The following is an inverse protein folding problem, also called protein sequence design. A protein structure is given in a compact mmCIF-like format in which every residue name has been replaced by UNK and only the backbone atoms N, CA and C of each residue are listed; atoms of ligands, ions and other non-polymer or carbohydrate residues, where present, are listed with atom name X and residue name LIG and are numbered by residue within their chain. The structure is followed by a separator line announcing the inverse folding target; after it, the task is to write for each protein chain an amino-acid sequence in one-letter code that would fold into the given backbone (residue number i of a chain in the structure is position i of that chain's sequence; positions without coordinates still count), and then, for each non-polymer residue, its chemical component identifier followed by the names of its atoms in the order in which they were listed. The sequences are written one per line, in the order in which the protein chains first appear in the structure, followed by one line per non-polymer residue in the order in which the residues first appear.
data_IF_282477823354
#
_entry.id   IF_282477823354
#
_cell.length_a   1.000
_cell.length_b   1.000
_cell.length_c   1.000
_cell.angle_alpha   90.00
_cell.angle_beta   90.00
_cell.angle_gamma   90.00
#
_symmetry.space_group_name_H-M   'P 1'
#
loop_
_entity.id
_entity.type
_entity.pdbx_description
1 polymer ?
#
# COMPACT_ATOMS: atom_id res chain seq x y z
N UNK A 1 -0.91 7.80 10.56
CA UNK A 1 -1.96 7.12 9.91
C UNK A 1 -1.23 6.48 8.63
N UNK A 2 -1.71 5.22 7.98
CA UNK A 2 -1.53 4.30 6.69
C UNK A 2 -2.75 3.60 6.46
N UNK A 3 -3.19 3.87 4.81
CA UNK A 3 -4.30 3.98 3.79
C UNK A 3 -4.29 4.33 2.72
N UNK A 4 -4.29 3.66 2.07
CA UNK A 4 -4.93 3.86 0.54
C UNK A 4 -3.72 4.73 -0.01
N UNK A 5 -2.38 4.23 -0.36
CA UNK A 5 -1.39 4.86 -0.56
C UNK A 5 -0.54 6.02 -0.05
N UNK A 6 -1.38 6.56 1.30
CA UNK A 6 -1.18 7.61 1.83
C UNK A 6 -0.43 7.52 3.32
N UNK A 7 0.29 8.03 3.78
CA UNK A 7 0.70 7.63 5.37
C UNK A 7 1.51 9.13 6.00
N UNK A 8 1.57 9.43 7.32
CA UNK A 8 1.78 10.08 7.94
C UNK A 8 3.03 10.12 8.79
N UNK A 9 4.27 10.18 8.98
CA UNK A 9 5.24 10.09 10.44
C UNK A 9 5.18 11.35 11.13
N UNK A 10 5.17 11.64 12.04
CA UNK A 10 5.92 12.61 13.08
C UNK A 10 7.18 11.52 13.29
N UNK A 11 8.69 12.26 12.94
CA UNK A 11 9.36 11.90 12.98
C UNK A 11 10.16 13.41 13.73
N UNK A 12 11.90 13.19 14.55
CA UNK A 12 12.84 13.92 14.31
C UNK A 12 13.06 15.04 13.28
N UNK A 13 12.98 16.42 13.61
CA UNK A 13 13.69 17.31 12.93
C UNK A 13 14.60 17.04 11.72
N UNK A 14 15.90 16.58 12.45
CA UNK A 14 16.78 15.88 11.26
C UNK A 14 16.96 14.94 10.39
N UNK A 15 15.74 13.80 10.59
CA UNK A 15 15.45 12.69 9.38
C UNK A 15 14.94 13.87 8.30
N UNK A 16 14.20 15.12 8.29
CA UNK A 16 13.80 15.87 7.28
C UNK A 16 15.20 16.57 5.98
N UNK A 17 16.43 16.32 7.21
CA UNK A 17 17.58 17.08 6.35
C UNK A 17 18.05 15.84 5.37
N UNK A 18 17.30 14.30 5.30
CA UNK A 18 17.95 13.70 4.89
C UNK A 18 16.72 12.99 3.15
N UNK A 19 15.42 13.55 3.39
CA UNK A 19 14.48 13.37 2.53
C UNK A 19 15.07 13.13 1.35
N UNK A 20 15.86 14.04 0.96
CA UNK A 20 16.20 13.75 -0.23
C UNK A 20 17.09 12.26 -0.98
N UNK A 21 18.05 11.61 -0.02
CA UNK A 21 18.68 10.47 0.19
C UNK A 21 17.78 9.49 0.48
N UNK A 22 16.94 9.54 1.06
CA UNK A 22 15.47 8.44 1.21
C UNK A 22 14.77 8.62 0.19
N UNK A 23 14.47 9.77 -0.50
CA UNK A 23 13.57 9.84 -2.21
C UNK A 23 14.46 9.08 -3.16
N UNK A 24 15.74 9.57 -3.73
CA UNK A 24 16.65 8.67 -4.17
C UNK A 24 16.56 6.86 -4.30
N UNK A 25 16.62 6.73 -2.72
CA UNK A 25 16.41 5.17 -2.47
C UNK A 25 15.33 4.49 -2.92
N UNK A 26 13.90 5.49 -2.90
CA UNK A 26 12.73 5.15 -2.91
C UNK A 26 12.44 5.14 -4.54
N UNK A 27 13.28 6.07 -5.09
CA UNK A 27 12.94 6.04 -6.43
C UNK A 27 13.52 5.01 -7.49
N UNK A 28 15.02 4.23 -6.62
CA UNK A 28 15.69 3.73 -7.49
C UNK A 28 15.15 2.32 -7.39
N UNK A 29 14.97 1.59 -6.18
CA UNK A 29 13.61 0.54 -5.98
C UNK A 29 12.46 0.85 -6.60
N UNK A 30 11.48 1.70 -6.74
CA UNK A 30 10.16 1.45 -6.98
C UNK A 30 9.97 0.98 -8.75
N UNK A 31 11.38 2.21 -9.12
CA UNK A 31 11.74 2.60 -11.12
C UNK A 31 12.18 1.09 -11.16
N UNK A 32 13.14 0.21 -10.27
CA UNK A 32 13.09 -1.09 -10.96
C UNK A 32 12.68 -1.74 -10.73
N UNK A 33 11.64 -2.09 -10.36
CA UNK A 33 10.47 -2.98 -10.02
C UNK A 33 9.36 -2.81 -10.79
N UNK A 34 9.16 -1.66 -10.88
CA UNK A 34 7.95 -1.28 -11.38
C UNK A 34 7.89 0.00 -12.80
N UNK A 35 8.98 0.37 -13.43
CA UNK A 35 9.29 1.01 -14.18
C UNK A 35 8.66 2.45 -13.89
N UNK A 36 8.07 3.06 -14.07
CA UNK A 36 7.14 4.52 -14.24
C UNK A 36 6.22 4.36 -13.81
N UNK A 37 5.03 3.10 -13.79
CA UNK A 37 3.88 2.69 -13.45
C UNK A 37 3.63 3.28 -11.77
N UNK A 38 4.47 3.41 -11.09
CA UNK A 38 4.60 3.23 -9.78
C UNK A 38 5.54 4.41 -8.99
N UNK A 39 5.05 5.03 -8.40
CA UNK A 39 6.01 5.95 -7.88
C UNK A 39 5.37 6.33 -6.23
N UNK A 40 6.59 6.59 -5.18
CA UNK A 40 6.18 7.01 -3.95
C UNK A 40 6.71 8.04 -3.38
N UNK A 41 6.32 8.77 -3.46
CA UNK A 41 6.93 10.11 -3.17
C UNK A 41 6.17 10.59 -1.49
N UNK A 42 7.83 10.90 -0.87
CA UNK A 42 8.11 11.31 0.56
C UNK A 42 8.32 13.30 0.11
N UNK A 43 7.68 13.80 1.51
CA UNK A 43 7.77 14.86 1.58
C UNK A 43 7.60 15.20 2.81
N UNK A 44 8.09 16.68 3.90
CA UNK A 44 8.07 16.85 5.23
C UNK A 44 8.18 18.20 5.44
N UNK A 45 7.98 18.60 6.65
CA UNK A 45 8.25 19.88 6.94
C UNK A 45 8.54 19.71 8.77
N UNK A 46 9.56 21.11 9.18
CA UNK A 46 9.91 20.98 10.35
C UNK A 46 8.55 21.59 11.03
N UNK A 47 8.09 21.12 12.00
CA UNK A 47 7.18 21.91 12.68
C UNK A 47 7.88 22.15 14.16
N UNK A 48 7.82 23.09 14.59
CA UNK A 48 7.71 23.80 15.93
C UNK A 48 6.40 23.45 16.61
N UNK A 49 6.83 23.88 18.22
CA UNK A 49 5.30 23.47 19.21
C UNK A 49 4.18 24.52 18.47
N UNK A 50 4.22 25.77 18.40
CA UNK A 50 3.46 27.18 17.57
C UNK A 50 2.62 26.37 16.70
N UNK A 51 3.77 25.76 15.70
CA UNK A 51 2.76 25.27 14.85
C UNK A 51 2.09 23.95 14.76
N UNK A 52 1.97 23.09 15.97
CA UNK A 52 1.11 21.86 16.07
C UNK A 52 -0.11 22.64 16.68
N UNK A 53 0.18 23.96 16.85
CA UNK A 53 -1.77 24.33 17.14
C UNK A 53 -2.26 24.30 15.79
N UNK A 54 -1.99 24.61 14.86
CA UNK A 54 -2.53 25.17 13.45
C UNK A 54 -2.17 23.95 12.87
N UNK A 55 -2.60 22.73 13.08
CA UNK A 55 -2.08 21.82 12.35
C UNK A 55 -2.95 21.09 10.71
N UNK A 56 -4.05 21.98 11.16
CA UNK A 56 -4.77 21.82 9.89
C UNK A 56 -3.90 22.96 8.63
N UNK A 57 -3.55 23.77 9.11
CA UNK A 57 -2.84 24.90 7.74
C UNK A 57 -1.04 23.83 7.82
N UNK A 58 -0.88 23.53 8.48
CA UNK A 58 0.54 22.68 8.14
C UNK A 58 0.39 21.57 7.22
N UNK A 59 -1.48 20.75 7.30
CA UNK A 59 -1.57 19.95 6.67
C UNK A 59 -1.54 20.23 5.56
N UNK A 60 -2.26 21.21 5.44
CA UNK A 60 -2.53 21.72 3.99
C UNK A 60 -0.73 22.17 3.00
N UNK A 61 -0.65 22.88 4.06
CA UNK A 61 1.69 23.28 3.02
C UNK A 61 1.77 21.74 2.75
N UNK A 62 1.69 20.89 3.31
CA UNK A 62 2.43 19.43 3.23
C UNK A 62 1.53 18.94 1.98
N UNK A 63 -0.06 19.03 1.91
CA UNK A 63 -0.38 18.58 0.94
C UNK A 63 0.08 19.11 -0.51
N UNK A 64 -0.09 20.68 -0.35
CA UNK A 64 0.62 21.16 -1.43
C UNK A 64 2.28 20.91 -2.06
N UNK A 65 2.74 20.90 -0.98
CA UNK A 65 4.25 20.22 -1.10
C UNK A 65 4.12 18.79 -2.11
N UNK A 66 3.13 18.22 -1.27
CA UNK A 66 3.18 16.52 -2.01
C UNK A 66 2.65 16.69 -3.55
N UNK A 67 1.76 17.63 -3.88
CA UNK A 67 0.99 17.78 -4.93
C UNK A 67 2.56 18.08 -6.40
N UNK A 68 3.21 19.18 -6.02
CA UNK A 68 4.02 19.39 -6.44
C UNK A 68 4.98 18.77 -6.51
N UNK A 69 5.77 17.41 -6.08
CA UNK A 69 6.59 16.25 -5.44
C UNK A 69 6.08 15.37 -7.07
N UNK A 70 4.73 15.51 -7.03
CA UNK A 70 3.82 14.49 -8.03
C UNK A 70 3.74 14.67 -9.46
N UNK A 71 4.17 16.01 -9.34
CA UNK A 71 3.87 16.77 -10.91
C UNK A 71 5.57 17.09 -11.15
N UNK A 72 6.79 16.12 -10.14
CA UNK A 72 8.22 15.89 -10.97
C UNK A 72 8.43 14.27 -10.10
N UNK A 73 8.05 12.94 -10.52
CA UNK A 73 8.13 12.27 -10.33
C UNK A 73 9.61 11.66 -10.78
N UNK A 74 10.53 10.74 -9.92
CA UNK A 74 11.25 10.42 -10.63
C UNK A 74 12.41 11.58 -11.03
N UNK A 75 12.27 12.86 -10.66
CA UNK A 75 13.04 14.51 -10.67
C UNK A 75 14.50 13.43 -10.34
N UNK A 76 14.68 12.36 -8.94
CA UNK A 76 16.09 12.23 -9.08
C UNK A 76 16.93 11.12 -9.71
N UNK A 77 16.04 10.45 -11.04
CA UNK A 77 16.79 9.50 -11.30
C UNK A 77 16.54 9.95 -13.19
N UNK A 78 16.08 10.95 -13.53
CA UNK A 78 15.80 12.01 -14.98
C UNK A 78 16.86 12.28 -15.27
N UNK A 79 17.90 12.48 -14.68
CA UNK A 79 19.21 13.06 -14.87
C UNK A 79 20.23 12.38 -15.19
N UNK A 80 20.04 10.77 -15.00
CA UNK A 80 20.50 9.33 -14.55
C UNK A 80 20.33 8.85 -16.58
N UNK A 81 21.55 8.20 -17.16
CA UNK A 81 21.13 7.85 -18.17
C UNK A 81 20.29 6.65 -18.54
N UNK A 82 19.87 6.08 -17.20
CA UNK A 82 19.44 4.90 -16.97
C UNK A 82 17.54 5.26 -16.99
N UNK A 83 17.56 6.42 -17.02
CA UNK A 83 16.24 6.77 -17.74
C UNK A 83 15.27 6.90 -18.60
N UNK A 84 16.48 7.26 -19.23
CA UNK A 84 15.90 7.52 -20.77
C UNK A 84 16.93 6.57 -21.82
N UNK A 85 17.25 5.38 -21.36
CA UNK A 85 17.94 4.41 -21.72
C UNK A 85 16.69 3.55 -22.94
N UNK A 86 17.07 3.73 -24.30
CA UNK A 86 15.82 2.86 -25.08
C UNK A 86 15.76 1.67 -24.40
N UNK A 87 14.52 0.90 -24.24
CA UNK A 87 14.13 0.25 -24.22
C UNK A 87 13.43 -1.03 -25.42
N UNK A 88 14.38 -2.23 -25.50
CA UNK A 88 14.09 -2.98 -26.42
C UNK A 88 13.22 -3.79 -25.97
N UNK A 89 11.69 -3.19 -27.08
CA UNK A 89 10.66 -3.93 -26.85
C UNK A 89 11.06 -5.65 -28.16
N UNK A 90 10.94 -6.45 -27.20
CA UNK A 90 11.17 -7.47 -28.45
C UNK A 90 9.97 -8.06 -28.13
N UNK A 91 9.70 -8.91 -29.38
CA UNK A 91 7.98 -9.15 -29.38
C UNK A 91 7.27 -10.01 -28.80
N UNK A 92 7.76 -10.51 -27.20
CA UNK A 92 7.48 -11.73 -26.96
C UNK A 92 7.46 -10.69 -25.04
N UNK A 93 6.33 -10.36 -24.83
CA UNK A 93 6.49 -9.80 -23.42
C UNK A 93 5.14 -9.83 -22.90
N UNK A 94 4.91 -9.84 -21.38
CA UNK A 94 3.63 -10.12 -20.54
C UNK A 94 2.44 -9.55 -21.03
N UNK A 95 1.46 -10.20 -21.19
CA UNK A 95 -0.14 -9.22 -21.32
C UNK A 95 -0.32 -8.64 -20.28
N UNK A 96 0.28 -8.74 -19.12
CA UNK A 96 -0.27 -8.31 -17.75
C UNK A 96 0.43 -7.29 -17.67
N UNK A 97 1.86 -7.39 -17.18
CA UNK A 97 2.81 -6.24 -16.80
C UNK A 97 3.66 -5.44 -18.19
N UNK A 98 3.50 -5.93 -19.05
CA UNK A 98 4.19 -5.51 -20.38
C UNK A 98 6.01 -6.03 -20.20
N UNK A 99 6.82 -6.36 -19.04
CA UNK A 99 8.10 -6.84 -19.02
C UNK A 99 8.17 -7.95 -19.33
N UNK A 100 9.87 -7.63 -19.91
CA UNK A 100 10.34 -8.78 -20.71
C UNK A 100 10.38 -10.17 -20.36
N UNK A 101 9.73 -11.31 -21.09
CA UNK A 101 9.68 -12.26 -20.43
C UNK A 101 11.37 -12.81 -20.77
N UNK A 102 11.93 -13.45 -19.45
CA UNK A 102 13.34 -13.96 -19.36
C UNK A 102 13.55 -15.68 -19.82
N UNK A 103 12.39 -16.11 -19.67
CA UNK A 103 12.97 -17.46 -20.04
C UNK A 103 11.14 -18.22 -20.83
N UNK A 104 11.51 -19.45 -21.69
CA UNK A 104 10.88 -20.61 -21.68
C UNK A 104 11.00 -21.91 -20.92
N UNK A 105 9.99 -22.21 -20.62
CA UNK A 105 9.69 -23.42 -19.36
C UNK A 105 10.40 -24.90 -20.23
N UNK A 106 10.80 -25.73 -19.43
CA UNK A 106 10.85 -27.33 -20.07
C UNK A 106 9.94 -27.54 -21.18
N UNK A 107 8.75 -27.35 -20.95
CA UNK A 107 7.50 -27.35 -21.97
C UNK A 107 7.52 -26.32 -23.27
N UNK A 108 8.29 -25.24 -23.29
CA UNK A 108 8.30 -24.16 -24.50
C UNK A 108 6.83 -22.89 -23.99
N UNK A 109 6.44 -23.16 -22.82
CA UNK A 109 5.85 -21.81 -22.48
C UNK A 109 6.22 -20.93 -21.64
N UNK A 110 6.37 -19.16 -22.02
CA UNK A 110 6.06 -18.35 -21.67
C UNK A 110 6.40 -18.28 -19.73
N UNK A 111 7.08 -18.17 -18.94
CA UNK A 111 7.16 -18.01 -17.67
C UNK A 111 7.40 -16.15 -17.57
N UNK A 112 6.00 -15.78 -16.59
CA UNK A 112 6.25 -14.80 -16.23
C UNK A 112 6.24 -14.69 -14.98
N UNK A 113 7.57 -14.92 -14.36
CA UNK A 113 7.78 -14.99 -13.36
C UNK A 113 7.22 -13.80 -12.20
N UNK A 114 7.55 -13.13 -12.44
CA UNK A 114 6.78 -11.28 -11.74
C UNK A 114 5.48 -10.92 -11.63
N UNK A 115 4.87 -11.47 -12.49
CA UNK A 115 3.43 -11.18 -12.55
C UNK A 115 2.90 -12.34 -11.95
N UNK A 116 3.08 -13.34 -11.97
CA UNK A 116 2.92 -15.12 -11.40
C UNK A 116 3.01 -15.17 -9.57
N UNK A 117 3.82 -14.49 -9.86
CA UNK A 117 4.68 -13.84 -8.02
C UNK A 117 3.04 -13.21 -7.12
N UNK A 118 2.84 -12.50 -7.93
CA UNK A 118 1.66 -11.59 -7.28
C UNK A 118 0.31 -12.29 -7.28
N UNK A 119 -0.31 -13.52 -8.25
CA UNK A 119 -1.33 -14.53 -8.03
C UNK A 119 -0.39 -15.53 -6.88
N UNK A 120 0.57 -15.76 -6.66
CA UNK A 120 0.87 -16.51 -5.48
C UNK A 120 1.10 -15.77 -4.14
N UNK A 121 1.39 -14.64 -4.06
CA UNK A 121 1.46 -13.92 -2.81
C UNK A 121 -0.43 -13.62 -2.53
N UNK A 122 -1.07 -13.31 -3.07
CA UNK A 122 -2.93 -13.37 -3.29
C UNK A 122 -2.99 -14.60 -2.98
N UNK A 123 -2.58 -15.94 -3.10
CA UNK A 123 -2.90 -16.91 -3.01
C UNK A 123 -2.76 -17.21 -0.81
N UNK A 124 -1.63 -17.15 -0.89
CA UNK A 124 -0.83 -16.82 0.26
C UNK A 124 -1.19 -15.99 1.50
N UNK A 125 -1.63 -14.53 1.10
CA UNK A 125 -2.21 -13.98 2.20
C UNK A 125 -4.08 -14.40 2.28
N UNK A 126 -4.43 -14.91 1.56
CA UNK A 126 -5.67 -15.66 1.87
C UNK A 126 -5.90 -16.76 2.93
N UNK A 127 -4.02 -17.22 2.58
CA UNK A 127 -4.80 -18.89 3.66
C UNK A 127 -3.75 -18.46 5.09
N UNK A 128 -2.87 -17.78 4.94
CA UNK A 128 -1.80 -17.24 6.23
C UNK A 128 -2.64 -16.27 7.09
N UNK A 129 -1.82 -16.20 8.05
CA UNK A 129 -1.94 -15.36 9.19
C UNK A 129 -1.24 -14.03 9.67
N UNK A 130 0.23 -14.61 9.32
CA UNK A 130 1.53 -13.68 9.84
C UNK A 130 2.46 -13.80 8.57
N UNK A 131 3.50 -12.71 8.62
CA UNK A 131 4.59 -12.25 8.10
C UNK A 131 5.90 -12.83 8.65
N UNK A 132 7.37 -13.02 7.84
CA UNK A 132 8.65 -12.85 8.53
C UNK A 132 9.64 -12.66 7.50
N UNK A 133 10.71 -11.92 8.38
CA UNK A 133 11.92 -10.98 7.20
C UNK A 133 12.86 -12.14 6.45
N UNK A 134 13.69 -12.32 5.59
CA UNK A 134 15.05 -12.38 4.89
C UNK A 134 15.54 -12.14 3.98
N UNK A 135 16.24 -12.05 3.04
CA UNK A 135 17.21 -11.56 1.94
C UNK A 135 17.55 -11.84 0.70
N UNK A 136 17.75 -10.71 -0.29
CA UNK A 136 18.75 -10.86 -1.49
C UNK A 136 17.59 -10.06 -3.01
N UNK A 137 17.95 -10.78 -4.01
CA UNK A 137 18.08 -9.70 -5.53
C UNK A 137 16.58 -9.59 -6.47
N UNK A 138 16.57 -8.87 -6.74
CA UNK A 138 14.80 -8.43 -7.24
C UNK A 138 14.35 -9.00 -8.87
N UNK A 139 13.72 -10.23 -8.49
CA UNK A 139 12.69 -10.56 -9.65
C UNK A 139 11.59 -11.33 -9.64
N UNK A 140 11.36 -11.55 -8.33
CA UNK A 140 9.61 -11.70 -7.54
C UNK A 140 9.41 -10.63 -6.75
N UNK A 141 8.07 -10.63 -6.62
CA UNK A 141 7.11 -9.35 -5.73
C UNK A 141 8.14 -9.94 -4.70
N UNK A 142 8.30 -10.76 -3.53
CA UNK A 142 9.02 -10.63 -2.69
C UNK A 142 10.67 -9.78 -2.44
N UNK A 143 11.39 -9.84 -3.46
CA UNK A 143 12.15 -9.25 -3.78
C UNK A 143 12.10 -7.33 -3.62
N UNK A 144 10.77 -7.18 -4.22
CA UNK A 144 10.31 -5.86 -3.80
C UNK A 144 10.80 -5.44 -2.70
N UNK A 145 9.76 -5.98 -1.83
CA UNK A 145 9.99 -5.95 -0.16
C UNK A 145 11.57 -5.92 0.26
N UNK A 146 12.37 -7.00 -0.42
CA UNK A 146 13.54 -7.33 0.29
C UNK A 146 14.36 -5.86 0.20
N UNK A 147 14.17 -5.68 -1.50
CA UNK A 147 15.03 -3.96 -1.51
C UNK A 147 14.40 -3.04 -0.29
N UNK A 148 13.65 -3.32 0.17
CA UNK A 148 13.00 -2.48 1.72
C UNK A 148 13.19 -2.97 2.76
N UNK A 149 14.26 -3.64 2.91
CA UNK A 149 14.52 -4.59 3.93
C UNK A 149 13.57 -5.33 4.35
N UNK A 150 12.54 -5.84 3.85
CA UNK A 150 11.87 -7.12 4.48
C UNK A 150 11.32 -8.27 3.56
N UNK A 151 11.60 -9.44 3.94
CA UNK A 151 11.08 -10.59 3.42
C UNK A 151 9.81 -10.85 4.05
N UNK A 152 8.60 -11.17 2.82
CA UNK A 152 7.54 -12.30 3.45
C UNK A 152 7.59 -13.41 3.30
N UNK A 153 7.44 -14.03 4.43
CA UNK A 153 6.95 -15.83 4.67
C UNK A 153 5.86 -15.65 5.61
N UNK A 154 4.85 -16.09 5.08
CA UNK A 154 3.79 -16.60 5.23
C UNK A 154 3.23 -17.64 6.09
N UNK A 155 2.74 -17.49 7.65
CA UNK A 155 2.85 -18.95 8.50
C UNK A 155 1.31 -18.38 9.73
N UNK A 156 0.86 -19.52 10.43
CA UNK A 156 -0.49 -19.85 10.57
C UNK A 156 0.60 -20.10 12.49
N UNK A 157 0.80 -19.80 12.79
CA UNK A 157 1.87 -19.59 14.11
C UNK A 157 2.32 -18.35 14.49
N UNK A 158 2.28 -17.58 15.56
CA UNK A 158 2.60 -16.56 16.03
C UNK A 158 3.94 -15.90 16.82
N UNK A 159 4.84 -15.13 16.85
CA UNK A 159 5.71 -15.26 17.83
C UNK A 159 5.73 -13.28 17.61
N UNK A 160 6.57 -12.88 18.64
CA UNK A 160 6.85 -11.14 19.13
C UNK A 160 7.24 -10.68 17.83
N UNK A 161 7.56 -11.05 16.97
CA UNK A 161 8.58 -10.48 15.56
C UNK A 161 7.46 -10.46 14.40
N UNK A 162 6.61 -11.14 14.48
CA UNK A 162 5.42 -11.51 13.02
C UNK A 162 4.26 -10.21 13.04
N UNK A 163 4.05 -9.60 11.94
CA UNK A 163 3.35 -8.42 11.91
C UNK A 163 1.44 -10.08 11.48
N UNK A 164 0.41 -9.71 11.94
CA UNK A 164 -0.86 -10.21 11.54
C UNK A 164 -1.80 -9.83 10.47
N UNK A 165 -2.19 -10.16 9.66
CA UNK A 165 -3.03 -9.75 8.34
C UNK A 165 -4.09 -9.06 8.85
N UNK A 166 -4.63 -8.91 10.19
CA UNK A 166 -6.27 -9.05 10.24
C UNK A 166 -6.11 -8.55 11.93
N UNK A 167 -6.78 -7.01 11.57
CA UNK A 167 -6.99 -6.26 13.43
C UNK A 167 -8.13 -7.60 14.41
N UNK A 168 -7.39 -7.80 15.76
CA UNK A 168 -7.78 -8.79 16.64
C UNK A 168 -8.64 -8.03 17.77
N UNK A 169 -9.26 -7.74 18.47
CA UNK A 169 -9.92 -7.30 19.14
C UNK A 169 -8.71 -7.09 20.63
N UNK A 170 -8.00 -7.88 20.91
CA UNK A 170 -6.95 -7.63 21.60
C UNK A 170 -5.62 -7.71 21.00
N UNK A 171 -4.48 -7.09 21.17
CA UNK A 171 -3.34 -7.10 20.34
C UNK A 171 -2.09 -8.22 21.54
N UNK A 172 -1.57 -9.37 21.27
CA UNK A 172 -1.47 -10.30 21.68
C UNK A 172 0.26 -10.00 21.85
N UNK A 173 1.07 -8.96 22.23
CA UNK A 173 2.58 -8.56 22.11
C UNK A 173 3.43 -9.83 22.16
N UNK A 174 2.88 -11.17 22.84
CA UNK A 174 3.75 -12.01 22.69
C UNK A 174 3.62 -13.09 21.78
N UNK A 175 2.47 -13.00 20.92
CA UNK A 175 2.37 -13.61 19.10
C UNK A 175 2.50 -12.87 18.20
N UNK A 176 2.38 -11.59 18.10
CA UNK A 176 2.82 -10.71 17.17
C UNK A 176 3.58 -9.54 17.46
N UNK A 177 4.18 -8.23 16.44
CA UNK A 177 4.55 -7.03 16.52
C UNK A 177 3.53 -5.87 16.75
N UNK A 178 2.21 -6.22 15.78
CA UNK A 178 1.37 -5.62 15.36
C UNK A 178 0.86 -6.07 14.08
N UNK A 179 -0.39 -5.36 14.26
CA UNK A 179 -1.72 -5.76 13.12
C UNK A 179 -1.31 -5.06 11.29
N UNK A 180 -1.84 -5.44 10.68
CA UNK A 180 -1.38 -4.25 9.46
C UNK A 180 -3.18 -4.28 8.53
N UNK A 181 -3.85 -5.14 8.98
CA UNK A 181 -5.06 -5.02 8.76
C UNK A 181 -5.59 -4.89 7.03
N UNK A 182 -5.15 -5.74 6.37
CA UNK A 182 -5.59 -5.94 4.63
C UNK A 182 -6.89 -6.27 4.85
N UNK A 183 -7.79 -6.38 3.40
CA UNK A 183 -9.36 -6.67 3.69
C UNK A 183 -8.95 -7.64 2.59
N UNK A 184 -8.99 -8.94 3.45
CA UNK A 184 -8.74 -10.58 2.75
C UNK A 184 -9.57 -11.26 2.75
N UNK A 185 -10.61 -10.19 2.93
CA UNK A 185 -12.02 -11.62 2.41
C UNK A 185 -11.99 -12.15 1.18
N UNK A 186 -12.21 -13.45 0.76
CA UNK A 186 -12.20 -13.95 -0.33
C UNK A 186 -12.96 -15.11 -0.46
N UNK A 187 -13.99 -15.08 -1.89
CA UNK A 187 -15.36 -16.29 -1.83
C UNK A 187 -14.65 -17.71 -1.84
N UNK A 188 -14.79 -18.71 -1.37
CA UNK A 188 -14.10 -20.37 -1.20
C UNK A 188 -15.46 -21.02 -1.91
N UNK A 189 -15.07 -22.06 -2.14
CA UNK A 189 -16.03 -23.62 -2.40
C UNK A 189 -16.32 -24.22 -0.93
N UNK A 190 -17.22 -24.99 -0.99
CA UNK A 190 -17.18 -25.86 0.75
C UNK A 190 -16.24 -27.01 0.92
N UNK A 191 -14.93 -26.57 -0.19
CA UNK A 191 -13.88 -27.36 0.04
C UNK A 191 -12.57 -26.52 0.98
N UNK A 192 -13.21 -25.38 0.67
CA UNK A 192 -12.11 -24.38 1.19
C UNK A 192 -11.37 -23.52 0.24
N UNK A 193 -11.20 -24.16 -1.17
CA UNK A 193 -10.45 -23.52 -2.35
C UNK A 193 -10.66 -22.07 -2.75
N UNK A 194 -10.21 -21.63 -3.03
CA UNK A 194 -10.60 -19.81 -3.58
C UNK A 194 -11.15 -20.32 -5.14
N UNK A 195 -12.13 -19.52 -5.19
CA UNK A 195 -13.14 -19.63 -6.46
C UNK A 195 -12.52 -18.36 -7.35
N UNK A 196 -12.55 -18.64 -8.37
CA UNK A 196 -12.16 -17.99 -10.20
C UNK A 196 -14.22 -17.05 -10.37
N UNK A 197 -13.56 -16.15 -10.94
CA UNK A 197 -14.71 -14.88 -11.43
C UNK A 197 -15.65 -15.70 -12.19
N UNK A 198 -15.53 -16.73 -12.90
CA UNK A 198 -16.32 -17.43 -13.88
C UNK A 198 -17.29 -17.83 -12.28
N UNK A 199 -16.79 -19.31 -11.53
CA UNK A 199 -17.21 -20.12 -10.89
C UNK A 199 -18.19 -19.03 -9.53
N UNK A 200 -17.92 -17.45 -9.64
CA UNK A 200 -19.05 -16.68 -8.35
C UNK A 200 -20.12 -16.08 -9.71
N UNK A 201 -19.61 -16.55 -10.86
CA UNK A 201 -20.48 -15.55 -12.16
C UNK A 201 -21.93 -16.93 -12.07
N UNK A 202 -21.52 -18.06 -12.14
CA UNK A 202 -22.23 -19.29 -12.11
C UNK A 202 -22.97 -19.62 -11.20
N UNK A 203 -22.85 -18.95 -9.73
CA UNK A 203 -23.20 -19.19 -8.56
C UNK A 203 -24.86 -17.31 -8.43
N UNK A 204 -24.53 -16.73 -9.56
CA UNK A 204 -25.37 -15.62 -9.72
C UNK A 204 -27.04 -15.67 -9.67
N UNK A 205 -27.99 -15.56 -9.01
CA UNK A 205 -29.50 -15.55 -9.02
C UNK A 205 -29.46 -14.78 -10.54
N UNK A 206 -29.98 -15.09 -11.42
CA UNK A 206 -30.69 -14.91 -12.40
C UNK A 206 -29.45 -14.69 -13.91
N UNK A 207 -28.88 -13.53 -14.42
CA UNK A 207 -27.72 -13.59 -15.20
C UNK A 207 -26.86 -13.58 -15.04
N UNK A 208 -25.90 -14.57 -15.33
CA UNK A 208 -24.63 -15.28 -14.77
C UNK A 208 -23.61 -14.16 -15.21
N UNK A 209 -23.52 -13.68 -14.12
CA UNK A 209 -22.34 -12.22 -14.06
C UNK A 209 -22.05 -11.80 -12.67
N UNK A 210 -20.58 -11.42 -13.17
CA UNK A 210 -19.85 -11.23 -11.38
C UNK A 210 -20.37 -9.83 -11.09
N UNK A 211 -21.01 -8.59 -10.35
CA UNK A 211 -20.75 -7.40 -9.74
C UNK A 211 -19.80 -6.59 -9.73
N UNK A 212 -19.43 -5.67 -10.04
CA UNK A 212 -18.27 -4.56 -9.51
C UNK A 212 -19.05 -3.57 -8.79
N UNK A 213 -18.12 -3.28 -7.09
CA UNK A 213 -18.95 -2.22 -6.77
C UNK A 213 -17.61 -1.20 -6.19
N UNK A 214 -17.56 -0.17 -6.85
CA UNK A 214 -16.37 0.67 -6.13
C UNK A 214 -17.10 1.56 -5.38
N UNK A 215 -16.68 1.88 -4.27
CA UNK A 215 -17.14 3.08 -3.59
C UNK A 215 -16.13 4.15 -3.03
N UNK A 216 -16.52 4.82 -2.56
CA UNK A 216 -15.29 6.32 -1.79
C UNK A 216 -16.30 7.14 -1.12
N UNK A 217 -15.18 7.29 0.13
CA UNK A 217 -15.61 8.24 1.26
C UNK A 217 -16.33 9.70 1.01
N UNK A 218 -17.12 10.26 0.67
CA UNK A 218 -17.26 11.46 1.02
C UNK A 218 -16.98 12.67 1.30
N UNK A 219 -16.31 13.50 1.19
CA UNK A 219 -15.61 14.48 1.85
C UNK A 219 -14.35 14.12 2.97
N UNK A 220 -13.84 13.11 2.84
CA UNK A 220 -13.29 12.13 3.91
C UNK A 220 -11.82 13.93 4.09
N UNK A 221 -11.57 14.12 3.27
CA UNK A 221 -9.97 15.09 3.23
C UNK A 221 -10.63 16.73 4.25
N UNK A 222 -11.85 16.81 3.81
CA UNK A 222 -12.33 17.57 4.64
C UNK A 222 -12.56 17.57 6.02
N UNK A 223 -13.12 16.32 6.23
CA UNK A 223 -13.13 16.10 7.72
C UNK A 223 -11.84 15.79 8.26
N UNK A 224 -11.25 15.33 7.79
CA UNK A 224 -9.37 15.15 8.41
C UNK A 224 -9.21 16.78 8.69
N UNK A 225 -9.33 17.27 8.04
CA UNK A 225 -8.91 19.11 8.18
C UNK A 225 -9.62 20.17 9.19
N UNK A 226 -11.05 19.96 8.93
CA UNK A 226 -11.74 20.55 9.57
C UNK A 226 -12.49 19.89 11.05
N UNK A 227 -12.32 17.98 11.21
CA UNK A 227 -13.32 17.92 12.41
C UNK A 227 -14.38 17.53 11.86
N UNK A 228 -15.49 16.51 12.34
CA UNK A 228 -16.57 16.50 12.32
C UNK A 228 -17.38 17.31 13.04
N UNK A 229 -17.38 18.22 13.82
CA UNK A 229 -17.84 19.50 14.50
C UNK A 229 -18.33 20.37 13.59
N UNK A 230 -17.44 21.06 13.03
CA UNK A 230 -17.91 22.37 11.80
C UNK A 230 -18.60 21.74 10.53
N UNK A 231 -18.72 20.29 10.14
CA UNK A 231 -19.42 19.67 9.02
C UNK A 231 -20.78 19.55 9.39
N UNK A 232 -21.32 19.22 10.76
CA UNK A 232 -22.77 19.14 11.49
C UNK A 232 -23.01 20.44 12.49
N UNK A 233 -23.93 21.41 11.20
CA UNK A 233 -24.17 22.65 12.17
C UNK A 233 -25.41 22.20 13.10
N UNK A 234 -25.84 20.81 12.49
CA UNK A 234 -27.44 20.33 13.20
C UNK A 234 -27.79 19.59 14.44
N UNK A 235 -26.13 19.14 14.98
CA UNK A 235 -26.03 18.68 15.92
C UNK A 235 -25.37 19.18 17.87
N UNK A 236 -25.69 20.87 17.44
CA UNK A 236 -26.08 21.57 18.73
C UNK A 236 -27.28 21.12 19.35
N UNK A 237 -27.12 20.12 20.58
CA UNK A 237 -28.52 20.20 21.09
C UNK A 237 -28.21 21.61 22.06
N UNK A 238 -29.53 22.10 22.26
CA UNK A 238 -29.45 23.43 23.36
C UNK A 238 -30.13 23.07 24.06
N UNK A 239 -29.54 21.98 24.71
CA UNK A 239 -29.95 21.64 26.38
C UNK A 239 -28.19 21.23 27.12
N UNK A 240 -28.27 22.60 28.27
CA UNK A 240 -27.36 22.69 29.44
C UNK A 240 -27.11 21.94 30.13
N UNK A 241 -27.30 20.67 30.17
CA UNK A 241 -27.36 19.66 30.91
C UNK A 241 -26.71 17.93 30.40
N UNK A 242 -26.41 18.15 29.11
CA UNK A 242 -25.46 16.83 28.87
C UNK A 242 -23.75 16.96 29.12
N UNK A 243 -23.45 16.91 29.68
CA UNK A 243 -21.80 16.57 30.43
C UNK A 243 -20.98 15.99 29.27
N UNK A 244 -20.96 15.70 28.39
CA UNK A 244 -20.05 14.88 27.81
C UNK A 244 -18.50 15.22 27.74
N UNK A 245 -17.62 14.94 28.93
CA UNK A 245 -16.39 14.76 29.22
C UNK A 245 -15.76 13.81 28.31
N UNK A 246 -14.92 14.71 27.39
CA UNK A 246 -14.13 14.12 26.28
C UNK A 246 -13.00 13.50 26.97
N UNK A 247 -12.39 12.60 27.08
CA UNK A 247 -10.89 12.09 27.46
C UNK A 247 -10.62 11.49 25.94
#
# INVERSE_FOLDING_TARGET
MSGGGHFYLAVPAKAIDRLDEYQRLIDSFIYKAHGTDLAVIITGIKLSLAETAEFSETLKKLGELSEEHKNKKFSTLINTRIFFEPTRVKAESCPYCYCETKQHNKAGEHEYEFCESFAELGKQLAKYKYEEKTDIEIKHVDDVFEAFGYKLVFRNEGNPKVFVLQKTDKLDLQRCMTYISPATYMCRDEEGNLIELDEMANKSIGVKRWGVLRGDVDNLGKIFRKGLVDLLPALKCEDSSCGVLAY
#
